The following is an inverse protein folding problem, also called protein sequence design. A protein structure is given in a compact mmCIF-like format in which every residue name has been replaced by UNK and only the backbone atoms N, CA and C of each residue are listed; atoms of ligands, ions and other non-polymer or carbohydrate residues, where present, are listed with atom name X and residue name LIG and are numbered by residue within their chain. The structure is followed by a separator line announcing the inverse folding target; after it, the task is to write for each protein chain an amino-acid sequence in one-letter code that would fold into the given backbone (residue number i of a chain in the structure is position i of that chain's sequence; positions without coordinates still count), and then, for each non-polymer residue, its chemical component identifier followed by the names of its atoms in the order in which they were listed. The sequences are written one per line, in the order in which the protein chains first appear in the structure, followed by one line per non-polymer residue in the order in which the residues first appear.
data_IF_428252774110
#
_entry.id   IF_428252774110
#
_cell.length_a   1.000
_cell.length_b   1.000
_cell.length_c   1.000
_cell.angle_alpha   90.00
_cell.angle_beta   90.00
_cell.angle_gamma   90.00
#
_symmetry.space_group_name_H-M   'P 1'
#
loop_
_entity.id
_entity.type
_entity.pdbx_description
1 polymer ?
#
# COMPACT_ATOMS: atom_id res chain seq x y z
N UNK A 1 -14.76 -15.00 -17.07
CA UNK A 1 -13.84 -15.76 -16.50
C UNK A 1 -12.35 -15.01 -16.82
N UNK A 2 -12.10 -14.65 -15.18
CA UNK A 2 -10.48 -14.46 -14.99
C UNK A 2 -9.60 -15.42 -16.40
N UNK A 3 -8.49 -14.57 -16.83
CA UNK A 3 -7.52 -15.78 -17.87
C UNK A 3 -6.60 -16.09 -16.97
N UNK A 4 -5.79 -15.58 -16.33
CA UNK A 4 -4.73 -15.91 -15.81
C UNK A 4 -5.10 -16.31 -13.78
N UNK A 5 -4.27 -16.77 -13.23
CA UNK A 5 -4.59 -17.37 -11.51
C UNK A 5 -3.91 -16.19 -11.15
N UNK A 6 -3.58 -14.97 -11.61
CA UNK A 6 -2.61 -14.45 -10.49
C UNK A 6 -2.43 -14.44 -9.12
N UNK A 7 -1.63 -14.56 -8.16
CA UNK A 7 -1.20 -14.70 -6.83
C UNK A 7 -0.58 -13.73 -6.19
N UNK A 8 0.29 -13.22 -6.90
CA UNK A 8 0.86 -11.98 -6.13
C UNK A 8 1.17 -10.56 -7.19
N UNK A 9 1.18 -9.80 -6.98
CA UNK A 9 1.02 -8.17 -7.67
C UNK A 9 1.45 -7.49 -7.43
N UNK A 10 1.55 -6.21 -8.10
CA UNK A 10 2.58 -4.92 -7.56
C UNK A 10 1.43 -4.03 -8.51
N UNK A 11 1.30 -2.90 -8.27
CA UNK A 11 0.93 -2.10 -9.04
C UNK A 11 2.21 -0.49 -8.64
N UNK A 12 2.77 0.64 -9.74
CA UNK A 12 3.39 1.49 -9.23
C UNK A 12 2.73 2.63 -9.86
N UNK A 13 3.26 3.52 -8.41
CA UNK A 13 2.67 4.62 -8.51
C UNK A 13 3.71 5.68 -8.27
N UNK A 14 3.47 7.22 -8.22
CA UNK A 14 4.66 7.86 -7.53
C UNK A 14 3.60 9.46 -7.25
N UNK A 15 4.64 10.46 -6.11
CA UNK A 15 4.10 11.55 -5.54
C UNK A 15 4.20 11.21 -3.73
N UNK A 16 4.97 9.97 -3.68
CA UNK A 16 5.08 9.42 -2.45
C UNK A 16 6.14 8.20 -2.11
N UNK A 17 7.08 8.21 -1.28
CA UNK A 17 7.94 7.24 -0.93
C UNK A 17 7.79 6.40 0.28
N UNK A 18 6.65 5.68 -0.06
CA UNK A 18 5.95 4.28 0.85
C UNK A 18 5.39 3.32 -0.16
N UNK A 19 5.11 2.07 0.29
CA UNK A 19 4.17 0.77 -0.14
C UNK A 19 3.59 0.92 0.78
N UNK A 20 2.02 0.89 0.28
CA UNK A 20 0.57 0.69 0.74
C UNK A 20 0.39 -0.87 0.13
N UNK A 21 -0.60 -0.89 1.56
CA UNK A 21 -1.31 -1.88 1.21
C UNK A 21 -2.82 -1.85 1.75
N UNK A 22 -3.69 -3.40 1.22
CA UNK A 22 -5.02 -2.73 1.62
C UNK A 22 -5.16 -2.83 3.06
N UNK A 23 -6.74 -2.49 3.06
CA UNK A 23 -7.72 -1.67 2.02
C UNK A 23 -7.45 -0.80 2.05
N UNK A 24 -7.93 0.29 0.56
CA UNK A 24 -7.70 1.35 0.50
C UNK A 24 -8.81 2.35 0.70
N UNK A 25 -10.03 1.34 0.66
CA UNK A 25 -11.19 2.36 1.21
C UNK A 25 -11.77 2.19 2.70
N UNK A 26 -12.09 2.76 3.51
CA UNK A 26 -12.12 3.23 4.95
C UNK A 26 -13.25 2.31 4.87
N UNK A 27 -13.53 1.34 5.89
CA UNK A 27 -14.77 0.45 6.38
C UNK A 27 -15.99 1.74 7.19
N UNK A 28 -15.78 2.87 7.42
CA UNK A 28 -16.52 4.16 7.71
C UNK A 28 -16.72 5.14 6.37
N UNK A 29 -18.24 4.48 5.99
CA UNK A 29 -17.83 5.71 4.39
C UNK A 29 -17.99 7.17 4.84
N UNK A 30 -17.80 7.85 5.91
CA UNK A 30 -17.54 8.85 6.01
C UNK A 30 -16.51 9.89 6.27
N UNK A 31 -15.40 8.81 6.98
CA UNK A 31 -14.30 8.83 7.22
C UNK A 31 -13.18 8.99 6.51
N UNK A 32 -12.16 10.07 6.10
CA UNK A 32 -10.98 10.28 5.30
C UNK A 32 -9.97 9.26 5.54
N UNK A 33 -9.81 9.06 6.75
CA UNK A 33 -8.58 8.09 7.34
C UNK A 33 -9.39 6.87 8.48
N UNK A 34 -8.69 5.79 7.97
CA UNK A 34 -8.98 4.61 9.41
C UNK A 34 -8.63 3.83 8.72
N UNK A 35 -7.47 2.97 9.84
CA UNK A 35 -6.87 1.42 9.93
C UNK A 35 -8.00 0.87 9.33
N UNK A 36 -7.86 0.32 8.00
CA UNK A 36 -9.37 -0.59 7.90
C UNK A 36 -8.27 -2.38 7.44
N UNK A 37 -7.76 -2.97 8.23
CA UNK A 37 -7.06 -4.39 7.57
C UNK A 37 -7.80 -5.23 7.11
N UNK A 38 -7.39 -6.04 6.17
CA UNK A 38 -7.20 -7.47 5.55
C UNK A 38 -7.85 -8.32 6.63
N UNK A 39 -8.19 -9.67 6.38
CA UNK A 39 -7.80 -10.28 6.84
C UNK A 39 -6.65 -11.71 7.12
N UNK A 40 -5.53 -11.11 5.74
CA UNK A 40 -4.61 -11.49 5.61
C UNK A 40 -3.59 -10.44 5.75
N UNK A 41 -4.20 -9.52 6.90
CA UNK A 41 -3.16 -8.00 7.06
C UNK A 41 -1.24 -8.70 7.61
N UNK A 42 -1.05 -9.43 8.37
CA UNK A 42 -0.24 -10.32 8.53
C UNK A 42 1.01 -10.33 6.87
N UNK A 43 0.31 -11.34 6.32
CA UNK A 43 1.27 -11.32 4.85
C UNK A 43 1.12 -9.94 4.14
N UNK A 44 0.23 -9.23 3.88
CA UNK A 44 0.61 -7.93 3.56
C UNK A 44 0.93 -6.36 4.00
N UNK A 45 1.69 -6.89 5.11
CA UNK A 45 2.49 -5.85 6.02
C UNK A 45 3.78 -6.14 5.30
N UNK A 46 4.06 -7.99 5.93
CA UNK A 46 5.41 -8.10 5.25
C UNK A 46 5.79 -8.32 4.09
N UNK A 47 4.78 -8.52 3.10
CA UNK A 47 5.09 -8.21 1.60
C UNK A 47 5.71 -6.99 1.29
N UNK A 48 4.48 -5.43 2.16
CA UNK A 48 5.29 -4.59 1.99
C UNK A 48 6.26 -3.88 2.52
N UNK A 49 6.97 -4.63 3.73
CA UNK A 49 7.87 -4.61 4.30
C UNK A 49 9.06 -5.54 3.82
N UNK A 50 8.86 -6.04 2.87
CA UNK A 50 10.14 -7.09 2.15
C UNK A 50 9.97 -5.87 0.84
N UNK A 51 9.50 -5.23 -0.14
CA UNK A 51 9.73 -4.10 -1.28
C UNK A 51 10.54 -3.03 -0.14
N UNK A 52 9.54 -2.80 0.78
CA UNK A 52 10.29 -1.28 1.46
C UNK A 52 11.74 -1.44 2.02
N UNK A 53 12.19 -2.31 2.43
CA UNK A 53 13.50 -2.47 3.44
C UNK A 53 14.54 -2.93 2.03
N UNK A 54 14.35 -3.26 1.34
CA UNK A 54 14.66 -4.07 -0.01
C UNK A 54 15.31 -2.38 -0.84
N UNK A 55 14.16 -1.49 -1.38
CA UNK A 55 14.44 -0.57 -2.37
C UNK A 55 15.10 0.68 -1.27
N UNK A 56 16.76 1.03 -1.41
CA UNK A 56 17.09 1.99 -1.09
C UNK A 56 17.12 2.93 -0.77
N UNK A 57 16.33 3.77 -1.50
CA UNK A 57 15.61 4.90 -1.33
C UNK A 57 15.19 5.30 -0.24
N UNK A 58 13.87 4.01 -0.35
CA UNK A 58 12.66 4.21 0.80
C UNK A 58 13.35 3.61 2.26
N UNK A 59 14.48 2.90 2.05
CA UNK A 59 15.43 2.33 3.77
C UNK A 59 16.14 3.20 3.71
N UNK A 60 16.75 4.44 3.44
CA UNK A 60 17.56 5.03 3.93
C UNK A 60 17.02 5.98 4.57
N UNK A 61 18.14 6.35 5.82
CA UNK A 61 17.52 7.39 6.59
C UNK A 61 17.81 8.76 6.77
N UNK A 62 18.78 8.91 5.52
CA UNK A 62 19.09 10.44 4.81
C UNK A 62 18.00 10.46 3.64
N UNK A 63 17.25 9.95 3.81
CA UNK A 63 15.99 10.11 2.76
C UNK A 63 15.00 11.56 2.80
N UNK A 64 15.01 12.30 1.54
CA UNK A 64 14.41 13.72 2.24
C UNK A 64 12.52 13.27 2.10
N UNK A 65 11.91 13.83 2.90
CA UNK A 65 10.83 13.97 3.26
C UNK A 65 10.19 14.06 1.54
N UNK A 66 8.74 13.65 1.22
CA UNK A 66 7.91 14.07 -0.06
C UNK A 66 7.38 14.74 0.03
N UNK A 67 6.68 14.56 0.49
CA UNK A 67 5.09 16.40 1.15
C UNK A 67 4.88 15.91 2.82
N UNK A 68 3.91 16.21 3.05
CA UNK A 68 3.47 16.22 4.81
C UNK A 68 3.47 15.00 5.52
N UNK A 69 3.60 14.11 5.42
CA UNK A 69 3.93 12.61 6.27
C UNK A 69 5.00 12.18 5.81
N UNK A 70 5.56 11.26 7.26
CA UNK A 70 6.96 10.73 7.20
C UNK A 70 6.73 9.65 7.60
N UNK A 71 6.89 8.94 6.27
CA UNK A 71 6.70 7.32 6.44
C UNK A 71 7.78 6.58 6.92
N UNK A 72 8.84 7.18 7.01
CA UNK A 72 10.15 6.38 7.45
C UNK A 72 9.79 5.96 9.23
N UNK A 73 9.09 6.90 10.02
CA UNK A 73 8.61 6.05 11.46
C UNK A 73 7.34 5.17 11.31
N UNK A 74 7.01 4.83 10.29
CA UNK A 74 6.16 3.75 10.18
C UNK A 74 6.76 2.22 9.54
N UNK A 75 8.18 2.68 9.15
CA UNK A 75 9.08 1.41 8.56
C UNK A 75 8.62 1.07 6.56
N UNK A 76 8.06 2.67 6.32
CA UNK A 76 8.30 2.68 4.84
C UNK A 76 6.77 2.22 3.96
N UNK A 77 5.71 1.72 5.07
CA UNK A 77 4.75 1.16 4.80
C UNK A 77 3.59 1.65 5.36
N UNK A 78 2.23 1.63 4.84
CA UNK A 78 1.07 1.93 5.40
C UNK A 78 -0.39 1.39 4.70
N UNK A 79 -1.25 1.45 5.73
CA UNK A 79 -2.34 0.56 5.46
C UNK A 79 -2.84 1.85 4.26
N UNK A 80 -3.52 1.38 3.65
CA UNK A 80 -4.02 2.23 2.52
C UNK A 80 -5.00 3.71 2.96
N UNK A 81 -6.21 2.71 3.45
CA UNK A 81 -7.53 3.81 4.40
C UNK A 81 -6.88 4.46 5.13
N UNK A 82 -5.79 3.50 5.65
CA UNK A 82 -5.09 5.13 7.18
C UNK A 82 -4.61 6.15 6.34
N UNK A 83 -3.77 5.78 5.48
CA UNK A 83 -3.20 6.99 4.66
C UNK A 83 -3.91 7.99 4.51
N UNK A 84 -5.14 7.27 3.44
CA UNK A 84 -6.50 8.00 2.94
C UNK A 84 -7.70 7.41 1.93
N UNK A 85 -8.54 7.49 2.29
CA UNK A 85 -9.81 6.57 1.88
C UNK A 85 -9.55 6.62 0.29
N UNK A 86 -9.34 5.39 -0.76
CA UNK A 86 -9.40 5.46 -2.18
C UNK A 86 -10.60 4.75 -2.18
N UNK A 87 -11.79 4.92 -2.91
CA UNK A 87 -12.78 4.07 -3.08
C UNK A 87 -12.31 3.59 -4.38
N UNK A 88 -12.86 2.20 -4.87
CA UNK A 88 -12.48 1.33 -6.25
C UNK A 88 -11.10 1.21 -6.89
N UNK A 89 -10.21 1.58 -5.56
CA UNK A 89 -8.70 1.04 -6.24
C UNK A 89 -8.60 -0.47 -6.94
N UNK A 90 -7.41 -0.52 -7.52
CA UNK A 90 -7.23 -1.57 -8.13
C UNK A 90 -7.12 -2.97 -7.30
N UNK A 91 -6.22 -2.68 -5.75
CA UNK A 91 -5.38 -3.49 -5.16
C UNK A 91 -6.88 -3.94 -4.30
N UNK A 92 -7.93 -2.91 -3.69
CA UNK A 92 -9.07 -3.51 -3.25
C UNK A 92 -9.74 -4.56 -4.26
N UNK A 93 -9.91 -4.23 -5.70
CA UNK A 93 -10.80 -5.25 -6.55
C UNK A 93 -9.79 -6.43 -6.61
N UNK A 94 -8.53 -6.24 -6.69
CA UNK A 94 -7.48 -7.76 -6.99
C UNK A 94 -7.75 -8.36 -5.49
N UNK A 95 -8.06 -8.26 -4.39
CA UNK A 95 -8.12 -8.46 -3.15
C UNK A 95 -9.74 -9.49 -3.02
N UNK A 96 -10.49 -8.43 -3.35
CA UNK A 96 -12.29 -9.09 -3.34
C UNK A 96 -12.64 -9.77 -4.30
N UNK A 97 -11.98 -9.89 -5.92
CA UNK A 97 -12.51 -10.06 -6.55
C UNK A 97 -11.95 -11.33 -6.99
N UNK A 98 -10.66 -11.55 -6.94
CA UNK A 98 -9.48 -12.31 -7.62
C UNK A 98 -8.51 -13.21 -6.27
N UNK A 99 -7.59 -14.31 -6.69
CA UNK A 99 -6.60 -14.59 -5.66
C UNK A 99 -5.14 -13.94 -5.67
N UNK A 100 -5.42 -13.11 -6.06
CA UNK A 100 -4.28 -11.87 -6.79
C UNK A 100 -4.09 -11.24 -4.87
N UNK A 101 -3.32 -11.11 -4.27
CA UNK A 101 -2.92 -9.83 -3.65
C UNK A 101 -1.78 -9.15 -3.88
N UNK A 102 -2.66 -7.87 -4.26
CA UNK A 102 -1.66 -6.77 -4.32
C UNK A 102 -1.45 -5.54 -3.46
N UNK A 103 -0.20 -4.81 -3.58
CA UNK A 103 0.15 -3.43 -3.03
C UNK A 103 0.59 -2.79 -4.31
N UNK A 104 0.32 -1.14 -3.30
CA UNK A 104 0.68 -0.07 -4.15
C UNK A 104 2.25 0.31 -4.03
N UNK A 105 2.99 0.28 -4.84
CA UNK A 105 4.70 1.49 -4.36
C UNK A 105 4.72 2.29 -5.00
N UNK A 106 4.62 3.35 -4.12
CA UNK A 106 5.01 4.72 -4.30
C UNK A 106 6.90 4.83 -4.45
N UNK A 107 7.15 5.37 -5.78
CA UNK A 107 8.43 4.77 -6.36
C UNK A 107 9.09 6.48 -5.91
N UNK A 108 8.44 7.60 -6.42
CA UNK A 108 9.04 8.37 -6.45
C UNK A 108 8.21 9.93 -5.28
N UNK A 109 9.14 11.23 -5.00
CA UNK A 109 8.37 12.08 -4.85
C UNK A 109 7.75 12.84 -6.28
N UNK A 110 8.30 12.80 -7.03
CA UNK A 110 7.78 13.51 -8.63
C UNK A 110 7.33 12.61 -9.57
#
# INVERSE_FOLDING_TARGET
MQRVPFVLSANLHGGELVVTYPFDMTRTYWKAQEFTPTPDDGVFRWLATVYATANLAMASGDRRRCHYDDFARLGNIINGADWHTVPGSMNDFSYLHTNCFEITVELSCD
#
